data_IF_254371344962
#
_entry.id   IF_254371344962
#
_cell.length_a   1.000
_cell.length_b   1.000
_cell.length_c   1.000
_cell.angle_alpha   90.00
_cell.angle_beta   90.00
_cell.angle_gamma   90.00
#
_symmetry.space_group_name_H-M   'P 1'
#
loop_
_entity.id
_entity.type
_entity.pdbx_description
1 polymer ?
#
# COMPACT_ATOMS: atom_id res chain seq x y z
N UNK A 1 13.45 0.62 -16.99
CA UNK A 1 13.72 1.04 -15.65
C UNK A 1 12.73 -0.51 -15.33
N UNK A 2 13.37 -1.38 -14.59
CA UNK A 2 12.54 -2.88 -13.75
C UNK A 2 11.26 -1.74 -12.37
N UNK A 3 10.56 -2.14 -11.98
CA UNK A 3 9.99 -2.14 -11.56
C UNK A 3 10.13 -1.86 -9.87
N UNK A 4 10.96 -2.79 -9.54
CA UNK A 4 11.81 -3.05 -8.43
C UNK A 4 12.63 -1.46 -7.95
N UNK A 5 12.91 -1.21 -9.75
CA UNK A 5 13.81 0.07 -8.96
C UNK A 5 13.23 1.79 -8.95
N UNK A 6 12.00 1.55 -9.38
CA UNK A 6 10.87 2.55 -9.52
C UNK A 6 10.38 3.09 -8.22
N UNK A 7 10.01 1.48 -7.21
CA UNK A 7 8.79 1.65 -6.03
C UNK A 7 9.24 1.04 -4.75
N UNK A 8 9.05 1.14 -3.58
CA UNK A 8 9.63 0.35 -2.76
C UNK A 8 8.01 -0.11 -2.05
N UNK A 9 7.58 -0.72 -1.45
CA UNK A 9 6.36 -0.88 -1.18
C UNK A 9 6.42 -1.16 0.60
N UNK A 10 5.48 -0.39 1.34
CA UNK A 10 5.41 0.27 2.84
C UNK A 10 3.96 -0.22 3.58
N UNK A 11 4.11 -1.39 4.03
CA UNK A 11 2.85 -2.17 4.84
C UNK A 11 3.35 -1.57 6.31
N UNK A 12 2.26 -0.83 6.86
CA UNK A 12 2.07 -0.75 8.25
C UNK A 12 1.14 -1.94 9.02
N UNK A 13 1.57 -2.98 9.87
CA UNK A 13 1.14 -3.97 10.16
C UNK A 13 0.57 -4.03 11.38
N UNK A 14 -0.16 -4.36 12.19
CA UNK A 14 -0.41 -4.74 13.76
C UNK A 14 -1.73 -5.40 13.69
N UNK A 15 -1.35 -6.87 14.54
CA UNK A 15 -2.39 -7.73 14.76
C UNK A 15 -2.96 -7.93 13.11
N UNK A 16 -2.34 -8.60 12.04
CA UNK A 16 -3.00 -8.87 10.96
C UNK A 16 -2.78 -10.97 10.17
N UNK A 17 -2.83 -11.23 11.87
CA UNK A 17 -1.97 -13.10 11.29
C UNK A 17 -3.40 -13.34 10.45
N UNK A 18 -4.76 -13.20 9.75
CA UNK A 18 -5.14 -13.87 9.21
C UNK A 18 -6.10 -13.05 7.88
N UNK A 19 -4.84 -11.94 7.54
CA UNK A 19 -4.96 -11.52 6.36
C UNK A 19 -3.49 -10.85 5.78
N UNK A 20 -2.39 -10.89 6.42
CA UNK A 20 -1.36 -10.90 6.01
C UNK A 20 -0.37 -11.65 4.82
N UNK A 21 -1.13 -12.92 4.62
CA UNK A 21 -0.50 -13.84 4.35
C UNK A 21 -1.13 -13.76 2.84
N UNK A 22 -2.54 -13.20 3.17
CA UNK A 22 -3.16 -13.25 1.82
C UNK A 22 -3.12 -11.42 1.09
N UNK A 23 -2.39 -10.72 1.69
CA UNK A 23 -1.43 -9.51 1.31
C UNK A 23 -0.38 -10.29 0.07
N UNK A 24 0.81 -10.92 1.01
CA UNK A 24 2.12 -11.47 0.66
C UNK A 24 1.92 -12.44 -0.67
N UNK A 25 0.72 -13.18 -0.71
CA UNK A 25 0.29 -13.98 -1.60
C UNK A 25 -0.41 -13.52 -3.14
N UNK A 26 -0.95 -11.92 -2.56
CA UNK A 26 -0.95 -11.02 -4.17
C UNK A 26 -0.22 -10.24 -4.37
N UNK A 27 0.52 -9.86 -3.69
CA UNK A 27 1.90 -9.13 -3.56
C UNK A 27 2.89 -10.08 -4.89
N UNK A 28 2.89 -11.55 -4.71
CA UNK A 28 3.44 -12.15 -5.39
C UNK A 28 2.96 -12.34 -6.96
N UNK A 29 1.62 -12.44 -6.99
CA UNK A 29 1.16 -12.51 -8.12
C UNK A 29 0.80 -11.52 -8.72
N UNK A 30 1.40 -10.19 -8.18
CA UNK A 30 1.43 -9.03 -8.98
C UNK A 30 3.00 -8.86 -9.31
N UNK A 31 3.15 -8.50 -10.77
CA UNK A 31 4.34 -8.92 -11.45
C UNK A 31 5.39 -8.11 -10.88
N UNK A 32 6.12 -7.68 -9.68
CA UNK A 32 6.62 -6.87 -8.80
C UNK A 32 7.78 -7.23 -8.98
N UNK A 33 8.52 -8.56 -9.54
CA UNK A 33 9.68 -9.09 -9.58
C UNK A 33 9.97 -8.89 -8.06
N UNK A 34 11.88 -8.58 -8.10
CA UNK A 34 12.44 -8.01 -7.14
C UNK A 34 12.17 -6.92 -6.31
N UNK A 35 11.43 -6.28 -6.29
CA UNK A 35 10.68 -4.99 -5.70
C UNK A 35 10.96 -5.49 -3.91
N UNK A 36 11.59 -4.22 -3.25
CA UNK A 36 11.24 -4.50 -1.52
C UNK A 36 9.98 -4.48 -1.30
N UNK A 37 9.70 -4.88 0.22
CA UNK A 37 8.45 -4.58 0.62
C UNK A 37 9.59 -4.58 2.19
N UNK A 38 8.42 -3.00 2.81
CA UNK A 38 9.27 -3.35 3.85
C UNK A 38 7.83 -3.20 5.11
N UNK A 39 7.97 -4.04 5.72
CA UNK A 39 6.69 -4.32 6.73
C UNK A 39 7.22 -4.43 8.28
N UNK A 40 6.23 -3.01 8.40
CA UNK A 40 6.26 -1.70 9.65
C UNK A 40 5.22 -2.35 10.24
N UNK A 41 6.03 -3.42 11.41
CA UNK A 41 5.09 -4.22 12.28
C UNK A 41 5.20 -3.93 14.10
N UNK A 42 4.20 -3.74 14.61
CA UNK A 42 4.17 -4.05 15.39
C UNK A 42 2.64 -5.36 16.78
N UNK A 43 2.75 -5.99 16.22
CA UNK A 43 1.91 -7.23 16.08
C UNK A 43 2.34 -8.19 17.30
N UNK A 44 1.23 -8.24 18.25
CA UNK A 44 1.35 -9.29 19.56
C UNK A 44 0.33 -10.78 19.12
N UNK A 45 0.21 -11.13 18.62
CA UNK A 45 -0.83 -12.15 17.67
C UNK A 45 0.47 -12.86 17.07
N UNK A 46 -0.18 -13.66 15.98
CA UNK A 46 1.11 -14.36 15.25
C UNK A 46 1.23 -14.34 13.96
N UNK A 47 0.89 -13.01 13.81
CA UNK A 47 1.28 -12.08 12.45
C UNK A 47 2.58 -11.77 12.21
N UNK A 48 3.72 -11.62 12.70
CA UNK A 48 5.15 -11.82 12.62
C UNK A 48 5.75 -13.32 12.55
N UNK A 49 5.24 -14.27 13.05
CA UNK A 49 5.29 -15.52 12.75
C UNK A 49 5.21 -15.91 10.97
N UNK A 50 3.64 -15.58 10.81
CA UNK A 50 3.38 -15.52 9.30
C UNK A 50 3.92 -14.88 8.36
N UNK A 51 4.57 -13.49 8.63
CA UNK A 51 5.56 -13.14 8.01
C UNK A 51 6.63 -13.78 7.28
N UNK A 52 7.77 -14.60 8.64
CA UNK A 52 8.68 -15.19 8.45
C UNK A 52 8.46 -16.31 7.55
N UNK A 53 7.31 -16.74 7.84
CA UNK A 53 7.23 -18.44 6.75
C UNK A 53 6.94 -18.06 5.20
N UNK A 54 6.99 -16.81 4.95
CA UNK A 54 6.19 -16.39 3.50
C UNK A 54 7.45 -15.46 2.67
N UNK A 55 8.46 -14.90 3.81
CA UNK A 55 9.42 -14.03 3.07
C UNK A 55 10.20 -14.21 2.25
N UNK A 56 10.17 -15.35 2.03
CA UNK A 56 11.53 -16.46 1.14
C UNK A 56 11.01 -15.99 -0.10
N UNK A 57 10.00 -15.95 -0.60
CA UNK A 57 9.58 -15.61 -1.97
C UNK A 57 9.17 -14.57 -2.13
N UNK A 58 9.39 -13.39 -1.21
CA UNK A 58 8.90 -12.27 -1.63
C UNK A 58 10.69 -11.75 -0.67
N UNK A 59 11.09 -10.22 -1.64
CA UNK A 59 11.87 -9.38 -1.15
C UNK A 59 11.48 -8.52 0.08
N UNK A 60 11.13 -9.57 1.48
CA UNK A 60 10.53 -8.56 2.60
C UNK A 60 11.49 -8.39 3.71
N UNK A 61 11.57 -6.79 4.03
CA UNK A 61 12.24 -6.53 5.34
C UNK A 61 11.30 -6.39 6.37
N UNK A 62 11.36 -6.58 7.66
CA UNK A 62 10.63 -6.48 8.56
C UNK A 62 11.01 -5.63 9.79
N UNK A 63 10.44 -4.31 10.25
CA UNK A 63 11.02 -3.34 11.19
C UNK A 63 9.99 -3.08 12.09
N UNK A 64 10.15 -2.35 13.08
CA UNK A 64 9.69 -2.00 13.94
C UNK A 64 8.44 -1.11 13.46
N UNK A 65 7.22 -1.56 13.91
CA UNK A 65 6.06 -0.39 13.35
C UNK A 65 5.80 0.34 14.77
N UNK A 66 3.77 0.77 14.94
CA UNK A 66 3.79 1.41 15.94
C UNK A 66 2.37 2.05 15.60
N UNK A 67 1.98 3.17 15.74
CA UNK A 67 0.33 3.27 15.32
C UNK A 67 0.52 3.49 13.49
N UNK A 68 -0.55 3.55 12.90
CA UNK A 68 -0.38 3.98 11.54
C UNK A 68 0.51 4.56 10.38
N UNK A 69 0.45 5.45 11.03
CA UNK A 69 1.14 6.87 10.78
C UNK A 69 2.71 7.16 11.07
N UNK A 70 3.18 6.45 12.01
CA UNK A 70 4.46 6.21 13.20
C UNK A 70 4.96 5.15 12.05
N UNK A 71 4.18 3.95 11.63
CA UNK A 71 4.81 2.87 10.86
C UNK A 71 5.15 3.20 9.34
N UNK A 72 4.05 3.72 8.77
CA UNK A 72 4.09 4.52 7.77
C UNK A 72 5.26 5.08 7.20
N UNK A 73 5.27 5.71 8.43
CA UNK A 73 6.84 7.25 8.20
C UNK A 73 7.86 6.23 8.54
N UNK A 74 7.71 5.55 8.99
CA UNK A 74 9.55 4.59 9.80
C UNK A 74 9.48 3.41 8.46
N UNK A 75 8.82 2.97 7.69
CA UNK A 75 9.02 2.57 6.34
C UNK A 75 9.29 3.48 5.51
N UNK A 76 8.77 4.74 5.27
CA UNK A 76 9.27 5.89 4.21
C UNK A 76 9.78 5.81 4.44
N UNK A 77 11.26 6.19 5.54
CA UNK A 77 12.31 6.87 6.05
C UNK A 77 13.60 5.85 5.12
N UNK A 78 13.50 4.07 4.83
CA UNK A 78 13.76 3.29 4.48
C UNK A 78 14.29 3.58 2.86
N UNK A 79 13.11 4.07 2.32
CA UNK A 79 13.18 4.31 0.88
C UNK A 79 14.10 4.73 0.11
N UNK A 80 14.50 4.00 -0.74
CA UNK A 80 15.95 5.35 -1.66
C UNK A 80 15.03 4.98 -3.14
N UNK A 81 14.08 4.26 -3.15
CA UNK A 81 13.24 4.29 -4.89
C UNK A 81 12.54 6.00 -5.20
N UNK A 82 12.35 6.12 -6.51
CA UNK A 82 11.65 7.24 -6.48
C UNK A 82 10.53 7.39 -6.05
N UNK A 83 9.54 6.07 -6.52
CA UNK A 83 8.02 6.21 -5.58
C UNK A 83 8.06 5.33 -4.26
N UNK A 84 6.86 5.50 -3.62
CA UNK A 84 6.38 4.99 -2.50
C UNK A 84 5.36 4.36 -2.08
N UNK A 85 5.24 2.66 -2.19
CA UNK A 85 3.78 2.42 -2.58
C UNK A 85 3.34 2.39 -1.05
N UNK A 86 2.63 2.54 -0.24
CA UNK A 86 1.61 2.41 1.07
C UNK A 86 0.37 1.49 0.66
N UNK A 87 0.75 0.22 1.46
CA UNK A 87 -0.83 -0.73 1.77
C UNK A 87 -0.72 -1.35 2.01
N UNK A 88 -1.97 -0.90 2.95
CA UNK A 88 -2.56 -2.12 4.39
C UNK A 88 -2.66 -3.37 4.24
N UNK A 89 -2.45 -3.63 5.35
CA UNK A 89 -2.05 -5.63 5.61
C UNK A 89 -3.32 -6.08 5.21
N UNK A 90 -4.71 -5.85 4.95
CA UNK A 90 -5.46 -6.40 4.64
C UNK A 90 -6.28 -6.04 3.22
N UNK A 91 -5.47 -5.44 2.34
CA UNK A 91 -6.02 -5.43 0.90
C UNK A 91 -5.59 -6.47 0.05
N UNK A 92 -7.19 -6.75 -0.65
CA UNK A 92 -6.32 -7.77 -1.51
C UNK A 92 -6.51 -7.43 -3.43
N UNK A 93 -5.92 -7.85 -4.24
CA UNK A 93 -5.88 -7.24 -5.76
C UNK A 93 -6.61 -7.78 -6.34
N UNK A 94 -7.54 -7.42 -7.13
CA UNK A 94 -8.70 -8.03 -8.40
C UNK A 94 -8.02 -8.58 -9.54
N UNK A 95 -6.78 -8.02 -9.90
CA UNK A 95 -5.98 -7.91 -11.06
C UNK A 95 -4.07 -7.98 -10.58
N UNK A 96 -3.74 -9.21 -11.60
CA UNK A 96 -2.59 -8.83 -11.25
C UNK A 96 -1.28 -7.92 -11.76
N UNK A 97 -1.72 -6.39 -12.54
CA UNK A 97 -1.08 -5.78 -12.85
C UNK A 97 -1.67 -4.03 -12.08
N UNK A 98 -2.13 -4.24 -11.23
CA UNK A 98 -2.42 -3.30 -10.10
C UNK A 98 -1.29 -2.03 -10.56
N UNK A 99 -0.36 -2.82 -9.20
CA UNK A 99 0.96 -2.32 -9.52
C UNK A 99 1.35 -1.38 -10.12
N UNK A 100 1.90 -2.26 -11.62
CA UNK A 100 2.26 -1.76 -12.54
C UNK A 100 1.30 -0.53 -13.33
N UNK A 101 0.30 -0.71 -13.54
CA UNK A 101 -1.04 0.08 -14.39
C UNK A 101 -0.67 1.21 -13.41
N UNK A 102 -0.81 1.52 -12.15
CA UNK A 102 -0.74 2.99 -11.04
C UNK A 102 0.67 3.42 -11.59
N UNK A 103 1.96 2.88 -11.03
CA UNK A 103 3.46 2.79 -11.68
C UNK A 103 3.35 3.89 -13.03
N UNK A 104 2.73 2.93 -13.98
CA UNK A 104 2.34 3.40 -15.33
C UNK A 104 1.55 5.10 -15.70
N UNK A 105 0.93 5.15 -14.50
CA UNK A 105 -0.19 6.29 -14.51
C UNK A 105 0.50 7.40 -14.28
N UNK A 106 1.16 7.09 -12.52
CA UNK A 106 1.46 7.96 -12.00
C UNK A 106 2.61 9.04 -12.97
N UNK A 107 3.41 8.12 -13.63
CA UNK A 107 4.88 8.55 -14.59
C UNK A 107 4.55 9.47 -15.62
N UNK A 108 2.79 8.56 -16.64
CA UNK A 108 2.85 8.99 -18.07
C UNK A 108 1.80 10.38 -17.50
N UNK A 109 0.85 10.49 -16.55
CA UNK A 109 0.55 11.82 -16.16
C UNK A 109 1.15 12.63 -15.84
N UNK A 110 2.55 12.66 -14.67
CA UNK A 110 3.25 13.47 -14.27
C UNK A 110 2.69 13.71 -12.67
N UNK A 111 1.96 12.80 -12.18
CA UNK A 111 1.32 12.76 -10.99
C UNK A 111 2.11 13.06 -9.35
N UNK A 112 1.83 13.69 -8.80
CA UNK A 112 2.27 13.50 -7.32
C UNK A 112 1.84 12.10 -6.38
N UNK A 113 0.59 11.79 -6.58
CA UNK A 113 0.03 10.99 -5.69
C UNK A 113 -1.03 9.96 -6.59
N UNK A 114 -1.40 8.97 -6.31
CA UNK A 114 -2.22 7.66 -7.15
C UNK A 114 -3.07 7.27 -5.61
N UNK A 115 -4.21 7.48 -5.10
CA UNK A 115 -4.97 6.47 -4.67
C UNK A 115 -5.97 5.63 -5.43
N UNK A 116 -6.20 4.65 -5.04
CA UNK A 116 -7.25 3.74 -5.91
C UNK A 116 -8.90 3.58 -5.42
N UNK A 117 -9.96 3.43 -6.20
CA UNK A 117 -10.70 2.91 -5.40
C UNK A 117 -11.06 1.78 -5.25
N UNK A 118 -11.63 1.68 -3.85
CA UNK A 118 -11.93 0.27 -3.34
C UNK A 118 -12.90 0.34 -3.12
N UNK A 119 -13.61 -1.36 -3.12
CA UNK A 119 -14.43 -2.33 -3.26
C UNK A 119 -14.45 -3.07 -1.85
N UNK A 120 -15.39 -3.25 -1.69
CA UNK A 120 -16.06 -4.37 -0.63
C UNK A 120 -15.67 -5.49 -1.16
N UNK A 121 -14.37 -6.38 -0.92
CA UNK A 121 -14.31 -7.70 -0.43
C UNK A 121 -16.20 -8.80 0.04
N UNK A 122 -16.67 -8.23 0.82
CA UNK A 122 -17.60 -8.80 1.52
C UNK A 122 -18.91 -9.13 0.79
N UNK A 123 -19.90 -10.35 0.65
CA UNK A 123 -21.09 -9.85 0.00
C UNK A 123 -22.23 -8.92 0.82
N UNK A 124 -21.76 -8.05 1.45
CA UNK A 124 -23.29 -7.13 2.14
C UNK A 124 -23.58 -6.01 1.07
N UNK A 125 -24.54 -6.37 0.95
CA UNK A 125 -25.12 -5.07 0.25
C UNK A 125 -24.79 -3.48 0.99
N UNK A 126 -24.98 -3.43 2.11
CA UNK A 126 -24.65 -2.40 2.69
C UNK A 126 -23.27 -2.01 2.29
N UNK A 127 -22.17 -2.22 3.11
CA UNK A 127 -20.79 -2.17 2.22
C UNK A 127 -20.71 -1.84 0.99
N UNK A 128 -21.43 -2.22 -0.21
CA UNK A 128 -20.92 -2.27 -1.77
C UNK A 128 -21.76 -0.72 -1.60
N UNK A 129 -23.19 -0.44 -1.56
CA UNK A 129 -23.66 0.29 -1.30
C UNK A 129 -22.64 1.59 -1.18
N UNK A 130 -21.94 1.23 0.45
CA UNK A 130 -21.21 2.40 0.99
C UNK A 130 -20.10 2.97 0.24
N UNK A 131 -19.31 1.63 -0.17
CA UNK A 131 -18.03 1.85 -0.46
C UNK A 131 -18.50 2.47 -2.40
N UNK A 132 -19.42 2.03 -3.06
CA UNK A 132 -20.12 2.82 -4.44
C UNK A 132 -20.24 4.19 -4.45
N UNK A 133 -21.00 4.90 -2.53
CA UNK A 133 -20.83 6.19 -2.82
C UNK A 133 -19.66 7.38 -2.38
N UNK A 134 -18.86 6.23 -1.76
CA UNK A 134 -17.44 6.87 -1.11
C UNK A 134 -16.74 7.08 -2.44
N UNK A 135 -16.65 6.09 -3.54
CA UNK A 135 -16.10 6.09 -4.66
C UNK A 135 -16.34 7.26 -5.37
N UNK A 136 -18.20 7.37 -5.90
CA UNK A 136 -18.23 8.48 -6.42
C UNK A 136 -18.09 9.86 -5.67
N UNK A 137 -18.20 10.26 -4.51
CA UNK A 137 -18.08 11.04 -3.75
C UNK A 137 -16.39 11.62 -3.83
N UNK A 138 -15.54 11.00 -3.67
CA UNK A 138 -13.63 10.72 -4.00
C UNK A 138 -13.71 11.60 -5.51
N UNK A 139 -14.86 10.54 -6.49
CA UNK A 139 -14.67 11.42 -8.13
C UNK A 139 -14.67 12.49 -8.40
N UNK A 140 -16.24 13.12 -7.76
CA UNK A 140 -16.57 14.54 -7.87
C UNK A 140 -15.45 15.56 -7.00
N UNK A 141 -15.02 15.53 -6.30
CA UNK A 141 -13.76 15.94 -5.17
C UNK A 141 -12.88 16.16 -5.54
N UNK A 142 -11.76 15.44 -6.10
CA UNK A 142 -11.15 15.11 -7.12
C UNK A 142 -10.25 16.50 -7.32
N UNK A 143 -10.64 17.21 -8.18
CA UNK A 143 -10.49 18.34 -8.27
C UNK A 143 -10.68 19.72 -7.10
N UNK A 144 -11.41 20.01 -6.17
CA UNK A 144 -11.57 20.53 -5.17
C UNK A 144 -11.16 20.39 -3.81
N UNK A 145 -10.79 19.23 -3.78
CA UNK A 145 -9.91 18.71 -1.79
C UNK A 145 -9.84 17.19 -2.19
N UNK A 146 -8.84 16.59 -3.28
CA UNK A 146 -8.25 15.51 -3.40
C UNK A 146 -8.01 14.39 -2.39
N UNK A 147 -8.40 13.62 -1.89
CA UNK A 147 -7.49 12.96 -1.26
C UNK A 147 -7.65 11.14 -1.26
N UNK A 148 -6.88 10.59 -0.82
CA UNK A 148 -6.68 9.64 -1.42
C UNK A 148 -6.79 8.92 -0.10
N UNK A 149 -7.25 7.71 -0.15
CA UNK A 149 -7.70 6.46 1.09
C UNK A 149 -6.04 5.74 1.18
N UNK A 150 -5.82 5.86 2.48
CA UNK A 150 -4.33 4.97 3.08
C UNK A 150 -4.00 3.07 2.51
N UNK A 151 -4.89 2.73 2.20
CA UNK A 151 -5.49 1.39 1.94
C UNK A 151 -4.61 1.17 0.66
N UNK A 152 -4.35 2.30 -0.06
CA UNK A 152 -3.64 2.10 -1.16
C UNK A 152 -3.48 3.44 -1.70
N UNK A 153 -2.13 3.98 -1.73
CA UNK A 153 -1.27 4.91 -1.94
C UNK A 153 -0.26 4.76 -2.71
N UNK A 154 0.24 5.83 -4.05
CA UNK A 154 1.17 5.76 -4.31
C UNK A 154 1.63 6.92 -4.60
N UNK A 155 2.86 7.36 -4.12
CA UNK A 155 3.31 8.67 -4.20
C UNK A 155 4.37 9.13 -4.38
N UNK A 156 5.06 9.78 -5.34
CA UNK A 156 6.64 10.32 -5.20
C UNK A 156 7.57 10.95 -3.73
N UNK A 157 8.58 10.52 -3.81
CA UNK A 157 9.03 10.07 -2.35
C UNK A 157 9.62 11.85 -2.34
N UNK A 158 10.02 12.26 -3.17
CA UNK A 158 10.63 13.43 -3.33
C UNK A 158 9.26 14.67 -2.54
N UNK A 159 8.17 14.58 -2.91
CA UNK A 159 7.02 14.98 -2.41
C UNK A 159 6.71 14.43 -1.16
N UNK A 160 6.34 13.27 -0.73
CA UNK A 160 6.29 12.72 0.51
C UNK A 160 7.04 13.47 1.71
N UNK A 161 8.17 13.38 1.24
CA UNK A 161 9.45 14.13 2.19
C UNK A 161 9.01 15.49 2.34
N UNK A 162 8.73 16.29 1.25
CA UNK A 162 8.74 17.72 1.28
C UNK A 162 7.55 17.83 2.25
N UNK A 163 6.19 17.06 2.30
CA UNK A 163 5.23 17.51 3.16
C UNK A 163 5.04 16.90 4.58
N UNK A 164 6.77 16.31 4.36
CA UNK A 164 6.94 15.86 6.25
C UNK A 164 6.30 14.51 6.49
N UNK A 165 5.66 13.81 5.50
CA UNK A 165 5.13 12.31 5.61
C UNK A 165 3.64 12.52 6.74
N UNK A 166 3.14 11.66 6.99
CA UNK A 166 2.32 11.32 7.74
C UNK A 166 2.18 12.32 9.47
N UNK A 167 0.97 12.84 9.51
CA UNK A 167 0.88 13.31 11.00
C UNK A 167 0.94 12.29 11.84
N UNK A 168 2.17 12.44 13.03
CA UNK A 168 2.49 11.66 14.13
C UNK A 168 1.53 12.70 15.32
#
# INVERSE_FOLDING_TARGET
MKLSEKITIVVPCKNEENYIAHLLMHLRQQSIGDTKIIIADCSTDRTREVIEIMKDELNVEVIDGGPVSVAKNNGARLVTTPYILFIDADVRFFKDTVIRDAVDLIESKNLDLIGLNIKCYDKDLRAKIGFTAFNLINHALKYFSPFAVGAFMLTRRDRFEEYGGFPE
#
